data_IF_971291518016
#
_entry.id   IF_971291518016
#
_cell.length_a   1.000
_cell.length_b   1.000
_cell.length_c   1.000
_cell.angle_alpha   90.00
_cell.angle_beta   90.00
_cell.angle_gamma   90.00
#
_symmetry.space_group_name_H-M   'P 1'
#
loop_
_entity.id
_entity.type
_entity.pdbx_description
1 polymer ?
#
# COMPACT_ATOMS: atom_id res chain seq x y z
N UNK A 1 7.35 6.07 8.46
CA UNK A 1 7.70 4.92 9.62
C UNK A 1 9.41 4.38 9.24
N UNK A 2 9.50 3.65 8.30
CA UNK A 2 10.63 3.05 8.25
C UNK A 2 11.77 4.33 7.89
N UNK A 3 11.65 5.09 7.12
CA UNK A 3 12.44 6.10 7.41
C UNK A 3 12.85 6.78 8.44
N UNK A 4 12.28 6.98 9.07
CA UNK A 4 11.81 7.43 10.57
C UNK A 4 12.99 6.37 11.79
N UNK A 5 12.66 5.04 11.47
CA UNK A 5 13.15 3.98 11.91
C UNK A 5 14.87 4.01 11.56
N UNK A 6 15.19 4.33 10.48
CA UNK A 6 16.45 4.14 9.76
C UNK A 6 17.47 5.54 10.54
N UNK A 7 16.51 6.41 10.82
CA UNK A 7 16.80 7.63 11.95
C UNK A 7 17.52 7.48 12.92
N UNK A 8 16.25 6.95 13.73
CA UNK A 8 16.85 6.02 15.09
C UNK A 8 17.62 5.21 15.08
N UNK A 9 17.68 4.26 14.23
CA UNK A 9 19.21 3.20 14.15
C UNK A 9 20.32 3.77 14.20
N UNK A 10 20.39 5.42 14.11
CA UNK A 10 21.71 5.82 14.01
C UNK A 10 22.54 5.84 15.00
N UNK A 11 21.42 6.50 16.33
CA UNK A 11 21.90 6.66 17.20
C UNK A 11 21.40 5.37 18.52
N UNK A 12 20.22 4.67 18.11
CA UNK A 12 20.17 3.49 19.33
C UNK A 12 19.49 2.44 18.27
N UNK A 13 19.61 1.45 19.22
CA UNK A 13 18.56 0.09 18.64
C UNK A 13 17.58 -0.01 18.98
N UNK A 14 16.56 0.46 17.65
CA UNK A 14 15.12 0.24 17.56
C UNK A 14 15.18 -0.63 16.49
N UNK A 15 13.86 -1.75 16.82
CA UNK A 15 12.79 -1.98 15.91
C UNK A 15 11.52 -1.61 15.70
N UNK A 16 10.66 -1.86 14.32
CA UNK A 16 10.03 -1.24 14.11
C UNK A 16 8.75 -2.64 14.44
N UNK A 17 8.11 -2.46 15.15
CA UNK A 17 6.62 -3.83 15.38
C UNK A 17 5.40 -3.72 14.64
N UNK A 18 5.55 -4.52 13.60
CA UNK A 18 4.52 -4.01 12.57
C UNK A 18 3.02 -4.72 12.80
N UNK A 19 2.29 -3.65 12.17
CA UNK A 19 1.01 -3.03 13.20
C UNK A 19 -0.07 -4.29 12.29
N UNK A 20 -0.55 -5.23 12.95
CA UNK A 20 -1.22 -6.08 12.27
C UNK A 20 -2.89 -5.69 11.58
N UNK A 21 -2.64 -6.23 10.19
CA UNK A 21 -3.59 -5.93 9.49
C UNK A 21 -4.97 -5.94 10.28
N UNK A 22 -6.07 -5.53 9.72
CA UNK A 22 -7.66 -5.56 9.98
C UNK A 22 -8.45 -4.80 9.16
N UNK A 23 -9.48 -4.88 9.51
CA UNK A 23 -10.63 -4.11 8.58
C UNK A 23 -9.95 -2.74 8.21
N UNK A 24 -9.96 -2.69 6.91
CA UNK A 24 -9.79 -1.43 6.28
C UNK A 24 -11.01 -1.23 5.72
N UNK A 25 -11.49 0.15 5.55
CA UNK A 25 -12.65 0.43 4.54
C UNK A 25 -12.98 0.03 3.03
N UNK A 26 -11.66 -0.40 3.03
CA UNK A 26 -12.16 -1.65 1.54
C UNK A 26 -12.18 -2.78 1.13
N UNK A 27 -12.34 -3.34 2.75
CA UNK A 27 -12.14 -5.10 2.44
C UNK A 27 -13.47 -5.63 2.48
N UNK A 28 -14.26 -5.55 1.56
CA UNK A 28 -15.27 -5.85 1.17
C UNK A 28 -16.04 -7.44 1.75
N UNK A 29 -15.52 -8.17 2.38
CA UNK A 29 -16.02 -9.62 2.87
C UNK A 29 -16.08 -9.24 4.91
N UNK A 30 -17.16 -9.23 5.08
CA UNK A 30 -17.73 -9.17 6.10
C UNK A 30 -18.19 -10.35 6.74
N UNK A 31 -18.01 -11.13 5.94
CA UNK A 31 -18.54 -12.61 6.66
C UNK A 31 -17.21 -13.69 6.68
N UNK A 32 -16.31 -12.64 6.54
CA UNK A 32 -15.07 -13.57 6.93
C UNK A 32 -13.97 -12.69 8.14
N UNK A 33 -13.43 -13.45 8.87
CA UNK A 33 -12.81 -13.27 10.32
C UNK A 33 -11.54 -12.59 9.74
N UNK A 34 -11.45 -10.81 9.50
CA UNK A 34 -10.14 -10.24 8.72
C UNK A 34 -9.59 -9.34 9.97
N UNK A 35 -9.17 -9.77 11.22
CA UNK A 35 -8.51 -8.46 12.35
C UNK A 35 -6.96 -9.34 12.70
N UNK A 36 -6.17 -8.96 13.42
CA UNK A 36 -5.25 -9.70 13.89
C UNK A 36 -3.93 -10.09 12.85
N UNK A 37 -4.19 -9.88 11.64
CA UNK A 37 -3.61 -10.68 10.98
C UNK A 37 -1.98 -10.12 10.38
N UNK A 38 -0.77 -10.92 10.54
CA UNK A 38 0.10 -10.53 10.87
C UNK A 38 0.66 -10.55 9.22
N UNK A 39 1.76 -9.71 9.02
CA UNK A 39 1.95 -8.96 8.10
C UNK A 39 2.58 -10.37 6.79
N UNK A 40 3.23 -11.11 7.88
CA UNK A 40 3.61 -12.51 6.96
C UNK A 40 2.52 -12.57 5.90
N UNK A 41 1.29 -12.80 6.03
CA UNK A 41 0.42 -13.34 5.32
C UNK A 41 0.90 -12.50 3.67
N UNK A 42 0.65 -11.20 4.03
CA UNK A 42 0.75 -10.61 2.68
C UNK A 42 2.41 -10.43 2.10
N UNK A 43 3.77 -10.29 2.74
CA UNK A 43 4.43 -9.82 2.45
C UNK A 43 6.08 -10.80 3.47
N UNK A 44 6.63 -11.01 2.89
CA UNK A 44 8.26 -11.60 2.84
C UNK A 44 8.87 -10.90 4.24
N UNK A 45 8.13 -11.21 5.29
CA UNK A 45 9.16 -10.96 6.45
C UNK A 45 10.78 -10.54 6.83
N UNK A 46 11.07 -11.73 5.84
CA UNK A 46 12.71 -11.80 6.08
C UNK A 46 13.47 -10.91 4.74
N UNK A 47 12.51 -10.39 3.69
CA UNK A 47 12.56 -9.77 2.66
C UNK A 47 12.86 -7.85 3.53
N UNK A 48 11.90 -7.70 4.58
CA UNK A 48 11.85 -6.57 5.08
C UNK A 48 13.01 -6.29 6.05
N UNK A 49 12.67 -7.51 6.80
CA UNK A 49 14.13 -7.41 7.72
C UNK A 49 15.73 -6.99 7.49
N UNK A 50 15.94 -7.01 6.11
CA UNK A 50 16.95 -7.11 5.37
C UNK A 50 17.12 -5.28 4.79
N UNK A 51 15.95 -4.48 5.30
CA UNK A 51 15.81 -3.12 5.04
C UNK A 51 15.82 -2.73 6.47
N UNK A 52 15.95 -2.50 7.38
CA UNK A 52 15.10 -2.57 9.06
C UNK A 52 14.59 -3.55 9.48
N UNK A 53 15.36 -3.40 11.14
CA UNK A 53 14.93 -4.26 11.93
C UNK A 53 13.21 -4.35 12.07
N UNK A 54 12.52 -5.76 11.66
CA UNK A 54 11.24 -5.79 11.71
C UNK A 54 10.57 -6.94 12.61
N UNK A 55 9.66 -7.06 13.65
CA UNK A 55 9.68 -7.69 14.21
C UNK A 55 7.51 -7.70 14.21
N UNK A 56 7.15 -8.80 14.60
CA UNK A 56 5.64 -9.13 14.52
C UNK A 56 5.26 -8.37 15.39
N UNK A 57 3.82 -7.82 15.40
CA UNK A 57 3.28 -7.32 17.03
C UNK A 57 3.29 -8.27 18.36
N UNK A 58 2.90 -10.09 17.73
CA UNK A 58 2.71 -11.06 18.69
C UNK A 58 4.26 -11.21 19.20
N UNK A 59 4.96 -11.14 18.40
CA UNK A 59 6.54 -11.14 19.05
C UNK A 59 6.92 -10.25 20.12
N UNK A 60 6.56 -8.85 19.77
CA UNK A 60 6.71 -7.78 20.26
C UNK A 60 6.06 -8.06 21.49
N UNK A 61 4.63 -8.66 21.84
CA UNK A 61 4.21 -9.17 23.23
C UNK A 61 4.74 -10.31 23.92
N UNK A 62 5.47 -11.06 23.06
CA UNK A 62 6.31 -12.14 24.07
C UNK A 62 7.57 -11.90 24.49
N UNK A 63 8.55 -10.79 23.51
CA UNK A 63 9.83 -10.24 24.68
C UNK A 63 9.57 -8.90 24.69
N UNK A 64 8.51 -7.91 25.14
CA UNK A 64 8.11 -6.68 25.88
C UNK A 64 7.84 -7.11 27.41
N UNK A 65 7.23 -8.16 27.57
CA UNK A 65 7.17 -9.07 28.89
C UNK A 65 5.49 -8.96 29.23
N UNK A 66 4.84 -8.21 28.15
CA UNK A 66 3.16 -8.41 28.07
C UNK A 66 2.54 -7.48 27.30
N UNK A 67 1.21 -7.57 27.11
CA UNK A 67 0.31 -5.85 26.01
C UNK A 67 0.81 -4.98 26.50
N UNK A 68 1.61 -3.99 27.13
CA UNK A 68 1.87 -2.96 27.33
C UNK A 68 2.41 -2.42 26.33
N UNK A 69 2.13 -0.67 25.96
CA UNK A 69 3.26 0.32 25.11
C UNK A 69 2.96 1.26 26.50
N UNK A 70 4.32 1.69 26.53
CA UNK A 70 4.58 2.51 27.15
C UNK A 70 3.89 3.85 26.89
N UNK A 71 4.13 4.25 26.03
CA UNK A 71 3.79 5.55 25.45
C UNK A 71 3.17 5.43 24.33
N UNK A 72 2.07 6.45 24.23
CA UNK A 72 1.13 6.53 22.97
C UNK A 72 1.26 7.70 22.66
N UNK A 73 1.77 8.49 21.45
CA UNK A 73 1.34 9.39 21.01
C UNK A 73 0.19 9.65 19.68
N UNK A 74 -0.77 10.33 19.79
CA UNK A 74 -1.51 10.90 18.83
C UNK A 74 -1.10 12.16 18.09
N UNK A 75 -0.92 11.62 16.77
CA UNK A 75 -0.40 12.82 15.75
C UNK A 75 -1.47 13.59 15.21
N UNK A 76 -1.61 14.60 15.30
CA UNK A 76 -2.56 15.25 14.69
C UNK A 76 -2.18 16.70 13.93
N UNK A 77 -2.67 17.44 13.31
CA UNK A 77 -2.05 18.72 12.88
C UNK A 77 -1.93 19.73 13.83
N UNK A 78 -1.71 20.85 13.64
CA UNK A 78 -1.40 22.18 14.64
C UNK A 78 -2.79 23.29 14.28
N UNK A 79 -3.57 23.12 15.55
CA UNK A 79 -4.75 23.62 15.66
C UNK A 79 -5.05 24.98 15.14
N UNK A 80 -3.89 25.81 14.94
CA UNK A 80 -3.99 27.30 15.11
C UNK A 80 -3.67 26.92 12.45
N UNK A 81 -3.26 26.11 12.29
CA UNK A 81 -3.16 26.03 11.09
C UNK A 81 -1.63 26.32 10.30
N UNK A 82 -1.67 26.93 9.39
CA UNK A 82 -0.39 27.46 8.58
C UNK A 82 -0.44 28.61 8.48
N UNK A 83 -0.01 29.86 7.99
CA UNK A 83 -0.05 30.89 7.24
C UNK A 83 0.88 30.51 6.15
N UNK A 84 0.44 31.31 4.94
CA UNK A 84 1.12 30.75 3.40
C UNK A 84 1.76 31.42 3.33
N UNK A 85 3.21 30.99 2.87
CA UNK A 85 4.52 31.12 3.03
C UNK A 85 5.66 31.01 4.11
N UNK A 86 4.84 30.09 5.54
CA UNK A 86 5.33 29.97 6.55
C UNK A 86 5.63 28.58 6.95
N UNK A 87 5.84 27.49 6.02
CA UNK A 87 5.82 26.00 6.53
C UNK A 87 7.04 25.86 6.85
N UNK A 88 6.94 25.47 8.03
CA UNK A 88 8.22 24.57 8.70
C UNK A 88 7.94 23.20 9.02
N UNK A 89 9.13 22.48 9.16
CA UNK A 89 8.98 21.08 9.96
C UNK A 89 8.99 21.47 11.67
N UNK A 90 8.52 20.99 12.31
CA UNK A 90 8.15 21.03 13.60
C UNK A 90 7.00 19.81 14.22
N UNK A 91 7.51 19.87 15.77
CA UNK A 91 6.43 18.96 16.68
C UNK A 91 6.70 19.33 18.05
N UNK A 92 5.41 19.39 17.89
CA UNK A 92 5.36 19.51 19.83
C UNK A 92 4.16 19.50 20.54
N UNK A 93 4.90 18.87 21.55
CA UNK A 93 3.31 18.86 22.56
C UNK A 93 2.32 19.45 23.02
N UNK A 94 1.10 19.19 22.44
CA UNK A 94 -0.12 19.64 22.18
C UNK A 94 -1.64 19.38 23.11
N UNK A 95 -2.47 19.68 23.53
CA UNK A 95 -3.65 19.46 23.79
C UNK A 95 -4.36 18.83 22.88
N UNK A 96 -4.97 17.76 23.20
CA UNK A 96 -5.60 16.63 22.08
C UNK A 96 -6.60 17.72 21.43
N UNK A 97 -6.48 17.99 20.13
CA UNK A 97 -8.03 18.54 19.18
C UNK A 97 -9.24 17.85 19.21
N UNK A 98 -8.94 16.45 18.97
CA UNK A 98 -10.13 15.66 19.09
C UNK A 98 -10.22 14.70 20.00
N UNK A 99 -11.41 14.36 20.40
CA UNK A 99 -11.56 13.65 21.61
C UNK A 99 -11.29 12.07 21.54
N UNK A 100 -9.99 12.12 22.27
CA UNK A 100 -9.35 10.75 22.19
C UNK A 100 -9.95 9.48 22.11
N UNK A 101 -9.59 8.53 21.50
CA UNK A 101 -10.54 7.40 20.96
C UNK A 101 -9.49 6.23 22.27
N UNK A 102 -8.86 6.43 22.98
CA UNK A 102 -8.08 6.32 24.36
C UNK A 102 -8.78 6.57 25.39
N UNK A 103 -9.35 4.87 26.39
CA UNK A 103 -9.91 5.87 27.45
C UNK A 103 -9.34 4.93 29.00
N UNK A 104 -9.31 5.60 29.76
CA UNK A 104 -8.62 4.80 31.04
C UNK A 104 -9.63 3.59 31.43
N UNK A 105 -9.28 2.66 32.01
CA UNK A 105 -9.30 1.38 32.83
C UNK A 105 -9.54 1.64 34.32
N UNK A 106 -10.40 0.88 34.86
CA UNK A 106 -10.33 0.76 36.23
C UNK A 106 -8.88 0.83 37.66
N UNK A 107 -7.70 0.60 36.24
CA UNK A 107 -6.20 0.16 36.81
C UNK A 107 -5.43 1.20 36.59
N UNK A 108 -6.07 2.83 35.53
CA UNK A 108 -5.57 3.84 35.16
C UNK A 108 -4.46 3.40 33.51
N UNK A 109 -4.71 2.10 33.39
CA UNK A 109 -4.52 1.90 31.68
C UNK A 109 -5.42 2.28 30.87
N UNK A 110 -4.79 3.00 29.45
CA UNK A 110 -5.50 3.46 28.39
C UNK A 110 -5.82 1.98 27.66
N UNK A 111 -7.02 1.97 27.36
CA UNK A 111 -7.69 0.96 26.35
C UNK A 111 -7.81 1.56 25.08
N UNK A 112 -7.58 0.80 24.58
CA UNK A 112 -8.14 1.86 22.61
C UNK A 112 -8.43 0.42 21.80
N UNK A 113 -7.69 0.73 20.28
CA UNK A 113 -8.14 -0.56 19.47
C UNK A 113 -7.21 -1.01 19.24
N UNK A 114 -6.18 -0.64 19.45
CA UNK A 114 -4.38 -1.68 19.51
C UNK A 114 -4.79 -2.78 18.44
N UNK A 115 -5.23 -2.58 17.10
CA UNK A 115 -5.21 -3.72 16.28
C UNK A 115 -6.24 -4.66 16.45
N UNK A 116 -6.95 -4.63 17.21
CA UNK A 116 -8.52 -5.65 17.55
C UNK A 116 -7.49 -6.27 19.03
N UNK A 117 -6.49 -5.93 19.41
CA UNK A 117 -5.92 -6.87 20.61
C UNK A 117 -6.72 -5.98 21.63
N UNK A 118 -7.58 -6.91 22.34
CA UNK A 118 -8.37 -6.13 23.75
C UNK A 118 -7.66 -6.31 25.15
N UNK A 119 -6.68 -6.98 25.19
CA UNK A 119 -5.69 -7.16 26.21
C UNK A 119 -4.66 -5.80 25.77
N UNK A 120 -4.11 -5.33 24.63
CA UNK A 120 -3.17 -3.94 24.81
C UNK A 120 -3.79 -3.06 25.65
N UNK A 121 -2.79 -2.72 26.35
CA UNK A 121 -2.74 -1.62 27.21
C UNK A 121 -1.78 -0.24 26.83
N UNK A 122 -1.93 0.92 26.65
CA UNK A 122 -1.02 1.99 26.84
C UNK A 122 -0.93 2.55 28.16
N UNK A 123 0.45 2.73 28.70
CA UNK A 123 1.05 3.51 30.06
C UNK A 123 0.02 4.86 30.13
N UNK A 124 0.67 5.26 29.33
CA UNK A 124 1.12 6.84 28.93
C UNK A 124 -0.38 7.43 27.01
N UNK A 125 -0.95 8.00 27.61
CA UNK A 125 -1.48 8.64 26.09
C UNK A 125 -1.30 10.56 25.83
N UNK A 126 -0.80 10.85 24.96
CA UNK A 126 -0.73 12.32 24.90
C UNK A 126 -0.69 12.27 23.26
N UNK A 127 -1.44 13.86 22.83
CA UNK A 127 -1.14 14.24 21.41
C UNK A 127 0.18 15.04 21.26
N UNK A 128 0.63 15.20 20.25
CA UNK A 128 1.84 15.72 19.74
C UNK A 128 1.30 16.45 18.13
N UNK A 129 1.44 17.46 18.00
CA UNK A 129 1.02 18.53 17.18
C UNK A 129 2.30 17.96 15.93
N UNK A 130 2.18 18.17 14.62
CA UNK A 130 3.51 17.19 13.43
C UNK A 130 2.71 18.48 12.25
N UNK A 131 4.29 18.63 12.15
CA UNK A 131 4.13 19.32 10.29
C UNK A 131 5.83 18.99 10.15
N UNK A 132 5.30 18.27 8.90
CA UNK A 132 6.73 17.56 8.14
C UNK A 132 6.94 16.09 8.27
N UNK A 133 8.02 15.85 7.59
CA UNK A 133 8.49 15.00 7.41
C UNK A 133 8.36 13.61 9.00
N UNK A 134 8.43 12.42 8.31
CA UNK A 134 8.54 11.55 9.44
C UNK A 134 9.70 11.33 10.48
N UNK A 135 11.71 11.99 10.02
CA UNK A 135 12.33 12.06 10.69
C UNK A 135 12.19 13.03 11.68
N UNK A 136 11.19 13.60 11.50
CA UNK A 136 11.12 14.87 12.48
C UNK A 136 10.99 14.97 13.84
N UNK A 137 10.05 13.23 14.00
CA UNK A 137 9.85 12.65 15.11
C UNK A 137 11.21 12.42 15.90
N UNK A 138 12.45 12.12 15.36
CA UNK A 138 13.90 11.80 15.71
C UNK A 138 13.77 12.03 17.38
N UNK A 139 14.53 13.17 17.44
CA UNK A 139 14.23 14.14 18.64
C UNK A 139 13.51 13.82 19.93
N UNK A 140 12.21 13.49 19.47
CA UNK A 140 11.36 13.73 20.37
C UNK A 140 11.65 11.51 20.82
N UNK A 141 11.65 10.98 20.30
CA UNK A 141 11.86 9.68 20.66
C UNK A 141 13.22 9.40 21.20
N UNK A 142 14.38 9.93 20.95
CA UNK A 142 15.99 10.08 21.16
C UNK A 142 15.93 10.56 22.65
N UNK A 143 15.25 11.85 22.98
CA UNK A 143 15.79 12.74 24.62
C UNK A 143 14.58 12.76 25.42
N UNK A 144 13.19 13.05 24.61
CA UNK A 144 12.07 13.76 24.92
C UNK A 144 11.53 12.47 26.31
N UNK A 145 12.06 11.38 26.26
CA UNK A 145 11.21 9.73 26.46
C UNK A 145 12.25 9.14 26.93
N UNK A 146 11.69 8.75 27.88
CA UNK A 146 12.45 7.12 28.48
C UNK A 146 12.06 5.93 28.10
N UNK A 147 10.28 5.99 27.40
CA UNK A 147 9.83 4.75 26.68
C UNK A 147 10.60 3.81 25.92
N UNK A 148 10.29 2.87 26.30
CA UNK A 148 10.96 1.64 25.41
C UNK A 148 10.39 0.94 24.55
N UNK A 149 8.88 1.25 24.60
CA UNK A 149 7.67 0.94 23.60
C UNK A 149 6.92 2.19 23.36
N UNK A 150 7.09 2.64 22.09
CA UNK A 150 6.19 3.58 21.44
C UNK A 150 5.68 3.86 20.39
N UNK A 151 3.63 3.76 20.29
CA UNK A 151 3.11 3.80 19.44
C UNK A 151 3.14 5.32 18.91
N UNK A 152 3.17 5.56 17.72
CA UNK A 152 2.66 6.81 16.65
C UNK A 152 1.43 6.32 16.44
N UNK A 153 0.72 6.80 17.14
CA UNK A 153 -1.03 6.93 16.61
C UNK A 153 -1.36 7.98 15.09
N UNK A 154 -2.03 7.87 14.02
CA UNK A 154 -2.42 8.95 13.32
C UNK A 154 -1.13 8.99 12.34
N UNK A 155 -0.28 7.91 12.23
CA UNK A 155 1.05 8.05 11.66
C UNK A 155 1.10 8.55 10.00
N UNK A 156 -0.07 8.87 9.71
CA UNK A 156 -0.48 9.74 7.93
C UNK A 156 -0.17 11.12 8.49
N UNK A 157 -0.07 12.01 9.64
CA UNK A 157 0.22 12.97 9.80
C UNK A 157 1.77 13.11 8.90
N UNK A 158 2.40 12.69 9.42
CA UNK A 158 3.83 12.19 8.80
C UNK A 158 3.92 11.86 7.95
N UNK A 159 4.87 13.02 6.70
CA UNK A 159 5.47 13.08 5.45
C UNK A 159 6.29 12.40 5.12
N UNK A 160 6.92 12.18 4.23
CA UNK A 160 8.17 10.77 3.90
C UNK A 160 9.25 12.15 3.64
N UNK A 161 10.43 11.28 4.15
CA UNK A 161 11.36 12.49 4.57
C UNK A 161 11.75 12.95 2.75
N UNK A 162 12.09 11.80 2.24
CA UNK A 162 12.34 12.10 0.65
C UNK A 162 11.95 11.32 -0.39
N UNK A 163 10.49 11.27 -0.59
CA UNK A 163 9.85 11.02 -1.56
C UNK A 163 10.57 10.37 -2.94
N UNK A 164 10.45 9.31 -3.23
CA UNK A 164 11.17 8.75 -4.38
C UNK A 164 12.74 8.41 -4.83
N UNK A 165 12.97 8.67 -3.14
CA UNK A 165 14.73 9.36 -2.96
C UNK A 165 15.17 7.70 -2.37
N UNK A 166 16.58 7.44 -2.37
CA UNK A 166 17.32 6.27 -2.44
C UNK A 166 16.69 5.03 -1.00
N UNK A 167 16.56 5.74 -0.18
CA UNK A 167 15.99 5.06 1.47
C UNK A 167 14.37 4.80 1.23
N UNK A 168 13.87 5.32 0.36
CA UNK A 168 11.97 5.47 -0.37
C UNK A 168 12.20 4.32 -1.18
N UNK A 169 13.77 3.61 -1.95
CA UNK A 169 13.24 3.10 -2.78
C UNK A 169 13.48 1.66 -1.88
N UNK A 170 14.68 1.89 -1.24
CA UNK A 170 15.29 0.18 -0.75
C UNK A 170 13.68 -0.08 0.42
N UNK A 171 13.47 0.68 0.74
CA UNK A 171 12.22 0.42 1.76
C UNK A 171 10.81 0.00 0.76
N UNK A 172 10.44 0.42 -0.18
CA UNK A 172 9.56 -0.05 -1.01
C UNK A 172 9.87 -1.13 -1.55
N UNK A 173 11.02 -1.34 -2.06
CA UNK A 173 11.67 -2.88 -2.75
C UNK A 173 12.03 -3.91 -1.74
N UNK A 174 11.84 -3.60 -0.64
CA UNK A 174 12.19 -4.40 0.71
C UNK A 174 10.35 -5.48 0.74
N UNK A 175 9.52 -4.64 0.29
CA UNK A 175 8.37 -5.18 0.39
C UNK A 175 7.78 -6.04 -0.83
N UNK A 176 8.31 -7.33 -0.59
CA UNK A 176 8.72 -8.17 -1.11
C UNK A 176 6.85 -8.99 -1.48
N UNK A 177 6.13 -8.91 -1.97
CA UNK A 177 4.72 -9.96 -1.49
C UNK A 177 5.36 -11.39 -1.19
N UNK A 178 4.31 -12.17 0.01
CA UNK A 178 4.64 -13.17 0.04
C UNK A 178 4.32 -14.41 -0.83
N UNK A 179 5.44 -15.57 -0.81
CA UNK A 179 5.60 -16.21 -1.92
C UNK A 179 4.46 -16.88 -2.62
N UNK A 180 3.86 -17.37 -1.61
CA UNK A 180 2.19 -18.08 -1.98
C UNK A 180 1.36 -17.10 -3.06
N UNK A 181 0.96 -15.91 -2.41
CA UNK A 181 0.35 -14.81 -3.54
C UNK A 181 1.12 -14.97 -4.78
N UNK A 182 2.42 -14.65 -4.12
CA UNK A 182 2.97 -14.71 -6.00
C UNK A 182 2.61 -15.99 -6.93
N UNK A 183 3.17 -16.70 -6.35
CA UNK A 183 2.76 -18.59 -7.01
C UNK A 183 1.32 -18.42 -7.69
N UNK A 184 0.64 -17.87 -7.01
CA UNK A 184 -1.01 -18.13 -7.03
C UNK A 184 -1.31 -17.09 -8.34
N UNK A 185 -1.26 -15.50 -8.39
CA UNK A 185 -0.40 -14.75 -9.39
C UNK A 185 -0.31 -15.31 -10.80
N UNK A 186 1.14 -16.13 -10.62
CA UNK A 186 1.82 -16.77 -11.88
C UNK A 186 1.34 -17.77 -12.31
N UNK A 187 0.55 -18.59 -11.71
CA UNK A 187 -0.55 -19.56 -12.30
C UNK A 187 -1.56 -18.82 -12.52
N UNK A 188 -2.32 -17.80 -12.17
CA UNK A 188 -3.48 -17.49 -13.03
C UNK A 188 -2.63 -16.37 -14.62
N UNK A 189 -1.37 -16.16 -14.54
CA UNK A 189 -0.71 -15.44 -15.71
C UNK A 189 -0.53 -16.44 -16.62
N UNK A 190 0.23 -17.96 -16.35
CA UNK A 190 0.53 -18.77 -16.89
C UNK A 190 -1.53 -19.63 -17.71
N UNK A 191 -2.44 -19.74 -17.13
CA UNK A 191 -2.99 -20.64 -17.28
C UNK A 191 -4.25 -19.60 -17.83
N UNK A 192 -4.53 -18.34 -17.76
CA UNK A 192 -5.42 -17.49 -18.23
C UNK A 192 -5.02 -15.79 -19.22
N UNK A 193 -3.74 -16.18 -18.57
CA UNK A 193 -2.98 -15.06 -19.76
C UNK A 193 -2.16 -15.52 -21.02
N UNK A 194 -1.45 -16.54 -21.06
CA UNK A 194 -0.42 -16.74 -21.48
C UNK A 194 1.08 -16.23 -21.37
N UNK A 195 1.21 -15.91 -19.69
CA UNK A 195 2.11 -14.70 -19.85
C UNK A 195 2.89 -16.00 -18.66
N UNK A 196 4.27 -15.43 -18.37
CA UNK A 196 5.28 -16.30 -17.55
C UNK A 196 6.44 -15.42 -17.71
N UNK A 197 7.39 -15.25 -16.44
CA UNK A 197 8.44 -14.64 -16.45
C UNK A 197 9.26 -14.95 -17.64
N UNK A 198 9.46 -16.27 -18.06
CA UNK A 198 11.02 -16.23 -19.28
C UNK A 198 10.20 -15.91 -20.63
N UNK A 199 8.67 -15.65 -20.58
CA UNK A 199 8.29 -15.30 -21.74
C UNK A 199 8.46 -13.66 -21.98
N UNK A 200 8.01 -12.96 -20.69
CA UNK A 200 7.91 -11.73 -20.37
C UNK A 200 8.70 -11.07 -20.16
N UNK A 201 9.91 -11.83 -20.32
CA UNK A 201 11.29 -10.82 -19.37
C UNK A 201 11.45 -10.50 -18.23
N UNK A 202 10.24 -10.84 -17.32
CA UNK A 202 10.32 -10.13 -16.05
C UNK A 202 10.94 -11.50 -14.75
N UNK A 203 11.49 -12.06 -15.52
CA UNK A 203 12.46 -12.72 -14.31
C UNK A 203 12.73 -12.24 -13.08
N UNK A 204 12.21 -12.88 -11.80
CA UNK A 204 12.26 -12.06 -10.60
C UNK A 204 13.49 -12.14 -9.85
N UNK A 205 13.99 -12.06 -8.95
CA UNK A 205 15.48 -12.30 -8.20
C UNK A 205 14.64 -12.33 -6.59
N UNK A 206 14.58 -13.19 -6.14
CA UNK A 206 13.92 -13.23 -4.58
C UNK A 206 14.71 -12.53 -3.06
N UNK A 207 16.12 -12.02 -3.58
CA UNK A 207 16.62 -11.37 -3.07
C UNK A 207 17.02 -9.86 -3.61
N UNK A 208 15.84 -8.85 -2.63
CA UNK A 208 15.56 -7.87 -3.08
C UNK A 208 16.90 -7.23 -3.37
N UNK A 209 18.13 -6.82 -2.41
CA UNK A 209 19.05 -6.42 -2.73
C UNK A 209 19.69 -6.96 -3.59
N UNK A 210 19.87 -7.71 -4.20
CA UNK A 210 20.65 -8.08 -5.62
C UNK A 210 20.10 -7.66 -6.91
N UNK A 211 18.70 -7.43 -6.73
CA UNK A 211 17.99 -6.56 -8.04
C UNK A 211 18.64 -4.96 -8.06
N UNK A 212 19.15 -4.82 -9.46
CA UNK A 212 20.16 -3.74 -10.09
C UNK A 212 19.04 -3.12 -11.40
N UNK A 213 19.78 -2.71 -11.78
CA UNK A 213 18.62 -1.97 -12.94
C UNK A 213 18.92 -2.86 -13.92
N UNK A 214 17.98 -3.05 -15.18
CA UNK A 214 17.95 -4.33 -15.79
C UNK A 214 18.78 -3.49 -17.03
N UNK A 215 19.50 -4.57 -18.07
CA UNK A 215 19.97 -4.04 -19.31
C UNK A 215 19.48 -4.31 -19.77
N UNK A 216 18.00 -4.73 -19.83
CA UNK A 216 16.70 -4.46 -20.91
C UNK A 216 15.44 -4.77 -20.33
N UNK A 217 14.65 -3.31 -20.92
CA UNK A 217 13.23 -3.41 -20.55
C UNK A 217 12.33 -4.94 -20.73
N UNK A 218 11.53 -5.06 -19.53
CA UNK A 218 11.07 -6.16 -19.82
C UNK A 218 9.86 -6.17 -20.54
N UNK A 219 9.39 -7.48 -20.84
CA UNK A 219 8.10 -7.11 -22.52
C UNK A 219 6.98 -7.50 -21.67
N UNK A 220 6.92 -7.78 -20.74
CA UNK A 220 5.27 -8.08 -20.13
C UNK A 220 4.50 -9.11 -20.78
N UNK A 221 3.58 -9.83 -20.22
CA UNK A 221 2.64 -10.88 -20.49
C UNK A 221 1.90 -10.36 -22.31
N UNK A 222 1.40 -10.73 -22.73
CA UNK A 222 0.22 -10.40 -24.15
C UNK A 222 -0.87 -10.52 -23.28
N UNK A 223 -1.35 -9.22 -22.37
CA UNK A 223 -2.31 -8.77 -22.31
C UNK A 223 -2.17 -7.27 -21.44
N UNK A 224 -2.99 -6.86 -21.73
CA UNK A 224 -3.82 -5.22 -21.54
C UNK A 224 -3.68 -5.23 -19.72
N UNK A 225 -3.01 -4.93 -18.88
CA UNK A 225 -3.70 -4.73 -17.39
C UNK A 225 -4.41 -3.62 -16.84
N UNK A 226 -5.04 -3.42 -16.30
CA UNK A 226 -6.38 -2.55 -16.18
C UNK A 226 -6.81 -2.36 -14.46
N UNK A 227 -6.28 -1.22 -13.96
CA UNK A 227 -6.43 -1.34 -12.74
C UNK A 227 -8.17 -0.21 -12.48
N UNK A 228 -9.32 -0.29 -12.42
CA UNK A 228 -10.71 0.52 -12.59
C UNK A 228 -10.90 0.41 -11.00
N UNK A 229 -11.05 1.75 -10.42
CA UNK A 229 -11.48 1.86 -8.92
C UNK A 229 -12.95 2.57 -9.00
N UNK A 230 -13.99 1.72 -8.63
CA UNK A 230 -15.46 2.58 -9.12
C UNK A 230 -15.89 3.01 -7.32
N UNK A 231 -16.47 1.96 -6.37
CA UNK A 231 -16.93 2.85 -4.99
C UNK A 231 -17.33 3.64 -4.65
N UNK A 232 -16.50 4.12 -3.97
CA UNK A 232 -16.19 5.19 -3.32
C UNK A 232 -15.75 6.84 -4.46
N UNK A 233 -14.50 6.12 -5.39
CA UNK A 233 -14.73 6.61 -6.19
C UNK A 233 -15.59 7.45 -7.29
N UNK A 234 -16.73 7.02 -7.43
CA UNK A 234 -17.89 7.57 -8.11
C UNK A 234 -18.59 8.98 -7.22
N UNK A 235 -18.09 8.66 -6.11
CA UNK A 235 -19.06 9.87 -5.56
C UNK A 235 -18.44 10.95 -5.09
N UNK A 236 -16.58 10.76 -4.89
CA UNK A 236 -15.53 11.29 -4.69
C UNK A 236 -14.52 12.48 -5.72
N UNK A 237 -14.72 11.43 -6.92
CA UNK A 237 -13.74 11.71 -8.21
C UNK A 237 -14.54 11.38 -9.44
N UNK A 238 -16.06 12.17 -9.72
CA UNK A 238 -16.74 12.06 -10.62
C UNK A 238 -16.02 12.49 -11.78
N UNK A 239 -15.38 13.53 -11.45
CA UNK A 239 -14.88 14.51 -12.82
C UNK A 239 -13.69 13.86 -13.65
N UNK A 240 -12.69 12.90 -12.93
CA UNK A 240 -11.53 11.94 -13.68
C UNK A 240 -11.80 10.97 -13.56
N UNK A 241 -12.65 9.98 -13.19
CA UNK A 241 -12.79 8.42 -13.16
C UNK A 241 -14.19 8.67 -14.42
N UNK A 242 -13.77 8.12 -15.17
CA UNK A 242 -14.69 7.20 -16.80
C UNK A 242 -16.15 7.00 -16.43
N UNK A 243 -16.64 6.55 -17.21
CA UNK A 243 -18.11 6.12 -17.46
C UNK A 243 -17.70 4.35 -17.81
N UNK A 244 -18.42 3.63 -18.07
CA UNK A 244 -18.28 2.08 -17.99
C UNK A 244 -17.74 1.98 -19.70
N UNK A 245 -19.06 2.89 -20.19
CA UNK A 245 -18.83 2.91 -21.66
C UNK A 245 -17.51 3.48 -22.31
N UNK A 246 -17.58 4.58 -21.24
CA UNK A 246 -15.87 5.43 -22.08
C UNK A 246 -14.49 4.26 -21.64
N UNK A 247 -14.47 3.99 -20.89
CA UNK A 247 -14.02 2.73 -19.93
C UNK A 247 -13.05 1.82 -21.43
N UNK A 248 -14.25 1.13 -21.71
CA UNK A 248 -14.76 0.04 -22.81
C UNK A 248 -13.83 0.63 -24.31
N UNK A 249 -14.26 1.64 -24.40
CA UNK A 249 -14.00 2.11 -25.79
C UNK A 249 -11.98 2.50 -25.83
N UNK A 250 -11.69 3.12 -24.77
CA UNK A 250 -10.30 3.00 -24.14
C UNK A 250 -9.44 1.89 -24.31
N UNK A 251 -10.38 1.02 -23.43
CA UNK A 251 -9.20 -0.51 -23.59
C UNK A 251 -9.57 -1.39 -25.02
N UNK A 252 -10.49 -1.01 -25.59
CA UNK A 252 -10.67 -1.60 -26.95
C UNK A 252 -9.48 -0.54 -27.97
N UNK A 253 -9.49 0.57 -27.51
CA UNK A 253 -8.49 1.40 -28.61
C UNK A 253 -7.19 0.99 -28.14
N UNK A 254 -7.06 0.60 -26.70
CA UNK A 254 -5.42 0.15 -26.51
C UNK A 254 -5.03 -1.28 -26.95
N UNK A 255 -5.95 -1.98 -27.06
CA UNK A 255 -6.01 -3.33 -27.32
C UNK A 255 -5.68 -3.45 -29.07
N UNK A 256 -6.31 -2.81 -29.66
CA UNK A 256 -6.01 -2.64 -31.17
C UNK A 256 -4.68 -2.12 -31.25
N UNK A 257 -4.44 -1.08 -30.60
CA UNK A 257 -2.95 0.08 -31.11
C UNK A 257 -1.74 -1.28 -30.61
N UNK A 258 -2.17 -1.86 -29.31
CA UNK A 258 -0.81 -2.74 -28.84
C UNK A 258 -0.75 -4.04 -29.47
N UNK A 259 -2.03 -4.50 -30.17
CA UNK A 259 -2.21 -5.97 -31.05
C UNK A 259 -2.35 -7.18 -29.70
N UNK A 260 -3.00 -6.44 -28.88
CA UNK A 260 -3.35 -7.33 -27.80
C UNK A 260 -4.94 -7.85 -28.06
N UNK A 261 -4.65 -9.30 -27.69
CA UNK A 261 -6.20 -9.97 -27.34
C UNK A 261 -6.81 -10.22 -26.05
N UNK A 262 -6.17 -10.26 -24.85
CA UNK A 262 -6.86 -10.04 -23.68
C UNK A 262 -6.52 -9.01 -22.80
N UNK A 263 -7.62 -9.00 -22.13
CA UNK A 263 -7.51 -7.61 -20.64
C UNK A 263 -7.56 -8.02 -19.79
N UNK A 264 -6.58 -7.99 -18.47
CA UNK A 264 -6.89 -8.44 -17.01
C UNK A 264 -8.08 -7.18 -16.58
N UNK A 265 -8.80 -6.94 -15.87
CA UNK A 265 -9.20 -6.07 -15.47
C UNK A 265 -9.42 -6.45 -13.70
N UNK A 266 -8.53 -5.77 -12.58
CA UNK A 266 -8.53 -5.50 -11.20
C UNK A 266 -9.72 -4.73 -11.26
N UNK A 267 -10.72 -4.39 -10.43
CA UNK A 267 -11.42 -3.25 -9.69
C UNK A 267 -12.24 -3.89 -8.48
N UNK A 268 -13.23 -2.72 -7.95
CA UNK A 268 -14.00 -3.08 -7.02
C UNK A 268 -15.50 -2.79 -7.59
N UNK A 269 -15.44 -2.97 -8.43
CA UNK A 269 -16.69 -2.78 -8.98
C UNK A 269 -17.81 -3.76 -8.35
N UNK A 270 -19.14 -2.96 -8.19
CA UNK A 270 -20.24 -4.13 -7.60
C UNK A 270 -20.48 -5.03 -9.25
N UNK A 271 -21.84 -5.97 -8.85
CA UNK A 271 -22.13 -6.74 -9.59
C UNK A 271 -23.13 -5.88 -10.83
N UNK A 272 -23.57 -5.04 -10.41
CA UNK A 272 -23.96 -4.58 -11.57
C UNK A 272 -23.17 -3.97 -12.97
N UNK A 273 -22.38 -3.09 -12.09
CA UNK A 273 -21.37 -2.76 -13.19
C UNK A 273 -20.53 -3.95 -13.66
N UNK A 274 -20.23 -4.61 -13.07
CA UNK A 274 -19.36 -5.85 -13.55
C UNK A 274 -20.00 -6.92 -15.06
N UNK A 275 -21.37 -6.86 -14.59
CA UNK A 275 -22.19 -7.49 -15.77
C UNK A 275 -22.36 -6.88 -16.87
N UNK A 276 -22.51 -5.54 -16.44
CA UNK A 276 -22.15 -4.44 -17.94
C UNK A 276 -20.69 -4.10 -18.36
N UNK A 277 -19.84 -5.02 -18.03
CA UNK A 277 -18.05 -4.80 -18.12
C UNK A 277 -17.61 -5.57 -19.24
N UNK A 278 -18.74 -6.75 -18.46
CA UNK A 278 -18.54 -8.12 -19.56
C UNK A 278 -18.93 -8.15 -20.79
N UNK A 279 -20.19 -7.18 -20.88
CA UNK A 279 -20.82 -7.42 -22.04
C UNK A 279 -20.24 -6.27 -22.68
N UNK A 280 -19.50 -5.07 -22.73
CA UNK A 280 -18.73 -4.26 -22.73
C UNK A 280 -17.76 -4.39 -23.28
N UNK A 281 -17.12 -5.76 -22.77
CA UNK A 281 -15.44 -6.01 -22.75
C UNK A 281 -15.88 -7.77 -23.14
N UNK A 282 -16.24 -8.26 -24.09
CA UNK A 282 -16.14 -9.77 -23.88
C UNK A 282 -14.73 -10.57 -23.68
N UNK A 283 -14.22 -9.90 -24.24
CA UNK A 283 -11.92 -10.85 -23.96
C UNK A 283 -11.52 -10.29 -22.39
N UNK A 284 -12.44 -9.34 -21.29
CA UNK A 284 -12.15 -9.30 -20.47
C UNK A 284 -11.79 -10.65 -19.59
N UNK A 285 -10.45 -10.40 -18.89
CA UNK A 285 -10.42 -11.77 -17.51
C UNK A 285 -10.18 -10.87 -16.21
N UNK A 286 -10.37 -11.58 -15.31
CA UNK A 286 -10.55 -11.18 -14.10
C UNK A 286 -10.34 -12.78 -12.84
N UNK A 287 -9.28 -12.53 -12.04
CA UNK A 287 -9.54 -12.98 -10.65
C UNK A 287 -10.68 -13.39 -9.82
N UNK A 288 -11.30 -14.20 -9.83
CA UNK A 288 -12.76 -14.54 -9.13
C UNK A 288 -11.92 -15.70 -8.34
N UNK A 289 -11.96 -14.93 -6.81
CA UNK A 289 -11.31 -16.15 -5.54
C UNK A 289 -12.86 -16.76 -5.25
N UNK A 290 -12.65 -18.30 -5.02
CA UNK A 290 -13.89 -19.10 -4.35
C UNK A 290 -13.52 -18.68 -3.00
N UNK A 291 -14.82 -19.25 -2.33
CA UNK A 291 -14.99 -18.47 -0.57
C UNK A 291 -13.72 -19.44 0.03
N UNK A 292 -13.03 -20.48 -0.27
CA UNK A 292 -12.06 -20.90 0.64
C UNK A 292 -10.98 -20.21 0.17
N UNK A 293 -10.45 -19.67 -0.84
CA UNK A 293 -9.61 -19.38 -1.31
C UNK A 293 -9.54 -17.52 -0.60
N UNK A 294 -10.76 -17.37 -0.65
CA UNK A 294 -11.10 -15.90 0.21
C UNK A 294 -10.74 -15.68 1.61
N UNK A 295 -10.99 -16.67 2.26
CA UNK A 295 -10.89 -17.30 3.37
C UNK A 295 -9.04 -17.38 3.62
N UNK A 296 -8.73 -17.77 3.04
CA UNK A 296 -7.32 -17.91 2.82
C UNK A 296 -6.47 -17.09 2.76
N UNK A 297 -6.60 -16.30 1.61
CA UNK A 297 -5.74 -15.00 1.17
C UNK A 297 -6.27 -13.49 1.48
N UNK A 298 -7.69 -13.56 2.54
CA UNK A 298 -8.35 -12.44 2.65
C UNK A 298 -8.10 -11.25 1.79
N UNK A 299 -9.14 -10.75 1.95
CA UNK A 299 -9.29 -9.19 1.20
C UNK A 299 -7.65 -8.83 0.60
N UNK A 300 -6.69 -8.30 1.71
CA UNK A 300 -5.45 -8.03 1.30
C UNK A 300 -4.46 -8.89 0.46
N UNK A 301 -4.64 -10.14 0.47
CA UNK A 301 -3.75 -11.21 -0.80
C UNK A 301 -4.73 -11.35 -1.74
N UNK A 302 -6.04 -10.57 -2.01
CA UNK A 302 -6.47 -11.24 -3.03
C UNK A 302 -6.60 -9.57 -3.91
N UNK A 303 -6.28 -8.51 -2.66
CA UNK A 303 -5.62 -7.41 -3.78
C UNK A 303 -4.00 -7.55 -4.30
N UNK A 304 -3.34 -8.29 -3.35
CA UNK A 304 -2.27 -8.60 -4.00
C UNK A 304 -1.74 -9.01 -5.14
N UNK A 305 -2.60 -10.45 -5.28
CA UNK A 305 -2.89 -10.81 -6.66
C UNK A 305 -3.28 -10.30 -7.61
N UNK A 306 -4.33 -9.36 -7.67
CA UNK A 306 -4.60 -8.26 -8.60
C UNK A 306 -3.17 -7.35 -9.23
N UNK A 307 -2.46 -6.90 -8.00
CA UNK A 307 -1.68 -6.23 -8.06
C UNK A 307 -0.69 -6.34 -9.12
N UNK A 308 0.03 -7.79 -8.62
CA UNK A 308 0.73 -8.82 -9.13
C UNK A 308 0.58 -8.99 -10.39
N UNK A 309 -0.57 -9.25 -11.45
CA UNK A 309 -1.67 -9.73 -12.47
C UNK A 309 -1.24 -8.10 -13.02
N UNK A 310 -2.01 -7.10 -12.74
CA UNK A 310 -1.16 -6.05 -13.29
C UNK A 310 -0.08 -5.75 -13.75
N UNK A 311 1.09 -5.89 -12.49
CA UNK A 311 2.38 -5.36 -12.73
C UNK A 311 2.64 -6.55 -13.61
N UNK A 312 2.74 -7.01 -14.25
CA UNK A 312 2.98 -7.81 -15.41
C UNK A 312 2.63 -8.08 -16.64
N UNK A 313 1.78 -7.16 -17.01
CA UNK A 313 0.72 -7.06 -18.09
C UNK A 313 1.82 -6.23 -19.14
N UNK A 314 1.91 -6.19 -20.74
CA UNK A 314 2.57 -5.55 -21.43
C UNK A 314 2.48 -3.96 -21.66
N UNK A 315 0.85 -3.27 -21.30
CA UNK A 315 0.96 -2.18 -20.85
C UNK A 315 -0.04 -2.12 -19.28
N UNK A 316 -0.01 -1.62 -19.15
CA UNK A 316 -1.20 -1.23 -17.57
C UNK A 316 -1.72 0.44 -17.56
N UNK A 317 -2.97 0.49 -17.60
CA UNK A 317 -3.71 1.70 -17.41
C UNK A 317 -4.55 1.53 -15.95
N UNK A 318 -4.24 2.62 -15.24
CA UNK A 318 -4.69 2.91 -13.78
C UNK A 318 -6.06 3.79 -13.51
N UNK A 319 -6.44 3.75 -12.46
CA UNK A 319 -7.52 4.84 -11.93
C UNK A 319 -6.67 6.37 -11.18
N UNK A 320 -7.28 7.32 -11.62
CA UNK A 320 -6.90 8.48 -11.10
C UNK A 320 -6.81 8.63 -9.86
N UNK A 321 -5.74 9.00 -9.07
CA UNK A 321 -5.12 9.38 -7.79
C UNK A 321 -5.77 7.84 -7.03
N UNK A 322 -5.50 7.03 -7.16
CA UNK A 322 -6.17 5.61 -6.61
C UNK A 322 -4.43 5.45 -6.03
N UNK A 323 -3.97 5.17 -4.69
CA UNK A 323 -3.20 4.20 -3.96
C UNK A 323 -3.39 2.59 -4.43
N UNK A 324 -3.96 1.82 -4.80
CA UNK A 324 -4.13 0.88 -5.49
C UNK A 324 -2.90 1.15 -6.21
N UNK A 325 -3.29 1.69 -7.73
CA UNK A 325 -2.65 1.61 -9.06
C UNK A 325 -1.33 2.27 -8.33
N UNK A 326 -1.20 3.28 -7.67
CA UNK A 326 0.40 4.04 -7.45
C UNK A 326 1.22 2.24 -6.81
N UNK A 327 0.48 1.46 -6.16
CA UNK A 327 1.26 0.32 -5.42
C UNK A 327 1.81 -0.67 -6.85
N UNK A 328 0.98 -0.46 -8.25
CA UNK A 328 1.20 -0.96 -9.23
C UNK A 328 1.94 -0.01 -10.49
N UNK A 329 2.28 0.94 -10.34
CA UNK A 329 3.15 1.69 -11.28
C UNK A 329 4.67 1.78 -10.38
N UNK A 330 4.67 1.45 -9.12
CA UNK A 330 5.90 1.11 -8.11
C UNK A 330 6.55 0.14 -8.55
N UNK A 331 5.68 -0.87 -8.35
CA UNK A 331 6.05 -2.90 -8.39
C UNK A 331 6.59 -2.97 -10.10
N UNK A 332 5.70 -1.88 -11.39
CA UNK A 332 6.07 -2.39 -12.46
C UNK A 332 7.67 -1.49 -12.89
N UNK A 333 7.62 -0.31 -11.99
CA UNK A 333 9.27 0.27 -11.92
C UNK A 333 10.32 -0.60 -11.14
N UNK A 334 10.05 -1.63 -10.59
CA UNK A 334 11.17 -2.49 -9.48
C UNK A 334 11.46 -3.57 -10.85
N UNK A 335 9.92 -3.99 -11.41
CA UNK A 335 10.24 -5.09 -12.17
C UNK A 335 10.69 -4.68 -13.83
N UNK A 336 10.96 -3.07 -13.92
CA UNK A 336 12.10 -1.93 -14.51
C UNK A 336 11.34 -2.21 -16.38
N UNK A 337 10.36 -1.83 -16.22
CA UNK A 337 9.37 -1.33 -17.21
C UNK A 337 9.45 -0.11 -17.94
N UNK A 338 9.04 -0.13 -19.32
CA UNK A 338 8.98 1.14 -19.90
C UNK A 338 8.14 2.57 -19.09
N UNK A 339 8.50 3.38 -18.47
CA UNK A 339 7.49 4.07 -17.69
C UNK A 339 6.34 4.81 -18.67
N UNK A 340 6.61 4.75 -20.30
CA UNK A 340 5.24 4.63 -20.98
C UNK A 340 4.25 3.69 -21.01
N UNK A 341 4.67 2.71 -20.21
CA UNK A 341 3.71 1.28 -20.26
C UNK A 341 3.51 1.28 -18.76
N UNK A 342 3.65 2.22 -18.05
CA UNK A 342 3.23 2.07 -16.41
C UNK A 342 2.58 2.87 -16.04
N UNK A 343 2.57 4.37 -16.07
CA UNK A 343 2.24 5.53 -16.16
C UNK A 343 0.96 6.33 -16.86
N UNK A 344 -0.24 5.25 -16.71
CA UNK A 344 -1.32 5.97 -17.30
C UNK A 344 -2.41 5.30 -16.67
N UNK A 345 -3.43 6.61 -17.15
CA UNK A 345 -4.54 6.62 -15.79
C UNK A 345 -5.83 6.88 -17.19
N UNK A 346 -6.82 6.10 -16.95
CA UNK A 346 -8.09 6.72 -17.45
C UNK A 346 -8.20 7.83 -17.00
N UNK A 347 -9.11 8.91 -18.25
CA UNK A 347 -9.21 10.23 -18.14
C UNK A 347 -10.88 10.01 -17.73
N UNK A 348 -11.24 11.34 -17.16
CA UNK A 348 -12.84 11.43 -16.66
C UNK A 348 -13.39 11.73 -17.86
N UNK A 349 -14.90 11.45 -18.58
CA UNK A 349 -15.33 11.66 -19.94
C UNK A 349 -15.53 13.03 -20.31
N UNK A 350 -15.23 14.18 -19.53
CA UNK A 350 -15.33 15.60 -19.92
C UNK A 350 -14.02 16.37 -19.53
N UNK A 351 -12.90 15.28 -19.21
CA UNK A 351 -12.06 16.17 -18.24
C UNK A 351 -10.99 16.33 -19.72
N UNK A 352 -10.66 17.77 -19.59
CA UNK A 352 -10.12 18.37 -20.30
C UNK A 352 -8.30 18.23 -20.72
N UNK A 353 -7.97 18.30 -19.46
CA UNK A 353 -6.93 18.48 -19.20
C UNK A 353 -6.47 17.07 -18.08
N UNK A 354 -6.50 16.15 -18.99
CA UNK A 354 -6.18 14.69 -18.41
C UNK A 354 -4.61 14.69 -17.80
N UNK A 355 -4.20 15.14 -16.81
CA UNK A 355 -2.83 15.19 -16.24
C UNK A 355 -2.94 13.39 -15.97
N UNK A 356 -1.85 12.84 -16.64
CA UNK A 356 -0.60 11.63 -16.33
C UNK A 356 -0.24 11.51 -15.30
N UNK A 357 -0.16 10.62 -14.70
CA UNK A 357 0.50 9.81 -13.08
C UNK A 357 2.11 10.31 -13.49
N UNK A 358 2.90 10.98 -12.44
CA UNK A 358 4.39 11.50 -12.74
C UNK A 358 5.10 10.39 -12.57
N UNK A 359 5.69 9.95 -13.48
CA UNK A 359 6.80 9.53 -13.36
C UNK A 359 8.01 9.56 -12.05
N UNK A 360 8.14 8.45 -10.80
CA UNK A 360 8.60 8.72 -10.31
C UNK A 360 10.04 7.47 -10.64
N UNK A 361 10.99 7.82 -10.89
CA UNK A 361 11.98 7.20 -11.40
C UNK A 361 12.42 6.18 -10.03
N UNK A 362 12.92 4.84 -10.20
CA UNK A 362 13.64 3.92 -8.62
C UNK A 362 15.10 4.88 -9.08
N UNK A 363 15.52 4.48 -7.68
CA UNK A 363 16.86 4.58 -7.34
C UNK A 363 17.65 3.80 -7.02
N UNK A 364 18.33 2.84 -7.16
CA UNK A 364 19.16 2.10 -6.97
C UNK A 364 20.37 2.20 -5.76
#
# INVERSE_FOLDING_TARGET
MASLLKTLQKSSDWALVLPPWGRLYHWQSPDIHQVRIPWSEFFDVDSLSKNIPVIEYEEFLAESGGPFIEQVYVLQGYAEGWKEGTWEEKVDQRPCIDQLMYSEDKHGYYRGWFWGYEETRGLNVSCLSVQGSASIMAPILLENTTARSIMLDRAENLLHDHYAGRDYWNTRRSMVFTKHLRLVGDEFRASFLQSSDENDKTIFHEDWIKVKQRPSTPLGGPYLGVHLRRKDFIWGHREDVPTLHRTAEEIHSLLKKLQLKKVFIATDADRQDLEELRKLIPEMVRFESTWEELELYKDGGVAIIDQWICAHARYFIGTSVSTFSFRIHEEREILGFDPKTTYNRFCGDKEKNCEQPTHWKIVY
#
